data_IF_886371771294
#
_entry.id   IF_886371771294
#
_cell.length_a   1.000
_cell.length_b   1.000
_cell.length_c   1.000
_cell.angle_alpha   90.00
_cell.angle_beta   90.00
_cell.angle_gamma   90.00
#
_symmetry.space_group_name_H-M   'P 1'
#
loop_
_entity.id
_entity.type
_entity.pdbx_description
1 polymer ?
#
# COMPACT_ATOMS: atom_id res chain seq x y z
N UNK A 1 -13.81 -21.20 22.54
CA UNK A 1 -14.97 -21.04 21.76
C UNK A 1 -15.34 -19.83 21.99
N UNK A 2 -14.97 -19.02 21.21
CA UNK A 2 -15.53 -17.45 21.58
C UNK A 2 -15.78 -16.67 19.76
N UNK A 3 -16.92 -17.39 19.57
CA UNK A 3 -17.68 -17.09 18.38
C UNK A 3 -18.59 -16.54 17.92
N UNK A 4 -19.33 -15.58 19.38
CA UNK A 4 -20.57 -14.79 19.39
C UNK A 4 -20.73 -13.96 18.66
N UNK A 5 -19.17 -12.97 18.80
CA UNK A 5 -19.68 -11.81 18.51
C UNK A 5 -19.61 -11.47 16.96
N UNK A 6 -20.52 -10.12 16.13
CA UNK A 6 -20.65 -10.17 14.94
C UNK A 6 -19.75 -9.11 15.14
N UNK A 7 -18.84 -9.55 14.29
CA UNK A 7 -17.60 -8.23 13.77
C UNK A 7 -17.83 -7.77 12.40
N UNK A 8 -17.66 -6.50 12.57
CA UNK A 8 -17.59 -5.66 11.06
C UNK A 8 -16.19 -5.08 10.72
N UNK A 9 -15.45 -5.54 9.55
CA UNK A 9 -13.96 -4.71 8.87
C UNK A 9 -14.58 -3.30 8.20
N UNK A 10 -13.93 -2.08 9.15
CA UNK A 10 -13.85 -0.76 7.90
C UNK A 10 -12.52 -0.71 7.74
N UNK A 11 -12.30 -0.35 6.47
CA UNK A 11 -11.21 -0.72 5.49
C UNK A 11 -10.89 0.80 5.44
N UNK A 12 -10.09 2.22 6.07
CA UNK A 12 -9.87 3.02 5.76
C UNK A 12 -9.02 2.93 4.28
N UNK A 13 -9.44 3.05 3.03
CA UNK A 13 -8.73 2.46 1.94
C UNK A 13 -8.95 4.27 0.91
N UNK A 14 -9.21 5.66 1.39
CA UNK A 14 -9.34 6.69 1.17
C UNK A 14 -8.31 7.85 1.46
N UNK A 15 -7.05 7.09 1.44
CA UNK A 15 -5.81 8.28 1.24
C UNK A 15 -5.30 8.32 0.19
N UNK A 16 -5.09 10.17 0.21
CA UNK A 16 -4.57 10.33 -1.07
C UNK A 16 -3.03 9.56 -1.80
N UNK A 17 -2.28 9.63 -0.29
CA UNK A 17 -1.42 8.78 -0.74
C UNK A 17 0.02 9.88 -1.39
N UNK A 18 -0.36 10.96 -1.22
CA UNK A 18 0.50 11.99 -1.96
C UNK A 18 2.74 11.34 -1.71
N UNK A 19 2.94 10.84 -0.65
CA UNK A 19 4.22 10.52 -0.33
C UNK A 19 3.93 9.28 -1.45
N UNK A 20 3.68 8.56 -1.80
CA UNK A 20 3.62 7.90 -3.17
C UNK A 20 3.97 9.08 -4.74
N UNK A 21 3.63 9.71 -4.87
CA UNK A 21 4.18 11.05 -5.67
C UNK A 21 2.88 10.68 -6.97
N UNK A 22 3.70 10.46 -8.24
CA UNK A 22 3.34 9.79 -9.26
C UNK A 22 2.56 8.93 -9.64
N UNK A 23 2.71 7.86 -8.76
CA UNK A 23 1.88 6.47 -8.55
C UNK A 23 0.66 6.49 -8.41
N UNK A 24 0.09 7.65 -7.46
CA UNK A 24 -1.02 8.43 -6.87
C UNK A 24 -1.63 9.16 -7.49
N UNK A 25 -1.20 9.56 -8.60
CA UNK A 25 -1.57 10.43 -9.28
C UNK A 25 -3.45 10.91 -9.85
N UNK A 26 -3.36 9.22 -10.58
CA UNK A 26 -4.79 8.47 -11.19
C UNK A 26 -5.01 7.40 -10.72
N UNK A 27 -4.76 7.45 -9.17
CA UNK A 27 -5.67 6.33 -8.19
C UNK A 27 -5.33 6.12 -7.14
N UNK A 28 -6.32 5.36 -6.49
CA UNK A 28 -6.12 5.40 -4.99
C UNK A 28 -4.59 4.27 -4.68
N UNK A 29 -4.20 5.18 -3.24
CA UNK A 29 -3.28 4.21 -2.95
C UNK A 29 -3.15 2.99 -2.69
N UNK A 30 -3.81 2.36 -2.28
CA UNK A 30 -4.64 0.72 -2.35
C UNK A 30 -4.79 0.05 -3.39
N UNK A 31 -5.11 0.83 -4.25
CA UNK A 31 -5.36 0.31 -5.93
C UNK A 31 -3.90 0.33 -6.46
N UNK A 32 -2.68 0.99 -6.03
CA UNK A 32 -1.51 0.53 -6.80
C UNK A 32 -1.23 -0.67 -6.91
N UNK A 33 -0.46 -1.49 -8.13
CA UNK A 33 0.16 -2.38 -8.38
C UNK A 33 1.57 -3.10 -7.33
N UNK A 34 1.61 -3.87 -6.77
CA UNK A 34 2.88 -4.25 -6.29
C UNK A 34 3.05 -5.99 -6.32
N UNK A 35 4.04 -6.52 -6.42
CA UNK A 35 4.71 -7.58 -5.93
C UNK A 35 4.37 -8.45 -7.70
N UNK A 36 4.20 -7.51 -8.82
CA UNK A 36 3.56 -7.83 -10.03
C UNK A 36 2.47 -7.57 -10.34
N UNK A 37 1.58 -8.39 -9.99
CA UNK A 37 -0.08 -8.53 -10.45
C UNK A 37 -0.77 -7.96 -9.70
N UNK A 38 -0.40 -7.90 -8.38
CA UNK A 38 -1.20 -7.61 -7.05
C UNK A 38 -1.48 -6.61 -7.03
N UNK A 39 -2.34 -5.88 -6.13
CA UNK A 39 -2.62 -4.61 -5.32
C UNK A 39 -2.60 -4.69 -4.17
N UNK A 40 -1.97 -3.37 -3.46
CA UNK A 40 -1.79 -2.98 -1.97
C UNK A 40 -3.38 -3.72 -1.06
N UNK A 41 -4.29 -2.97 -1.39
CA UNK A 41 -5.58 -3.49 -1.00
C UNK A 41 -5.48 -5.07 -1.13
N UNK A 42 -5.04 -6.00 -2.03
CA UNK A 42 -5.67 -7.47 -1.42
C UNK A 42 -5.51 -8.49 -0.26
N UNK A 43 -4.08 -7.85 0.10
CA UNK A 43 -3.60 -8.12 1.42
C UNK A 43 -4.44 -7.76 2.59
N UNK A 44 -5.15 -6.61 3.27
CA UNK A 44 -6.38 -5.97 3.80
C UNK A 44 -7.11 -7.11 3.59
N UNK A 45 -7.98 -7.18 2.52
CA UNK A 45 -9.26 -8.02 2.00
C UNK A 45 -8.95 -9.60 2.71
N UNK A 46 -7.87 -9.95 1.85
CA UNK A 46 -7.36 -11.83 2.08
C UNK A 46 -7.57 -11.64 3.28
N UNK A 47 -6.76 -10.99 4.24
CA UNK A 47 -6.45 -11.42 5.88
C UNK A 47 -8.14 -11.49 6.58
N UNK A 48 -9.00 -10.18 5.71
CA UNK A 48 -10.22 -10.27 6.41
C UNK A 48 -11.08 -11.33 6.36
N UNK A 49 -10.78 -12.51 5.04
CA UNK A 49 -11.47 -13.03 4.43
C UNK A 49 -11.21 -14.47 5.32
N UNK A 50 -9.79 -14.51 5.27
CA UNK A 50 -8.87 -15.58 5.86
C UNK A 50 -9.45 -15.95 7.40
N UNK A 51 -9.30 -14.49 8.30
CA UNK A 51 -10.01 -14.48 9.80
C UNK A 51 -11.31 -14.58 9.91
N UNK A 52 -12.35 -15.00 8.71
CA UNK A 52 -13.87 -15.69 8.61
C UNK A 52 -14.67 -14.16 8.80
N UNK A 53 -14.32 -13.05 8.63
CA UNK A 53 -15.07 -11.97 9.24
C UNK A 53 -15.74 -11.81 8.17
N UNK A 54 -17.22 -11.63 8.42
CA UNK A 54 -18.04 -11.79 7.60
C UNK A 54 -18.96 -10.04 6.23
N UNK A 55 -18.22 -8.93 7.11
CA UNK A 55 -18.50 -7.89 6.56
C UNK A 55 -17.76 -7.13 6.22
N UNK A 56 -17.50 -6.05 5.43
CA UNK A 56 -16.24 -5.43 4.60
C UNK A 56 -16.76 -4.33 4.40
N UNK A 57 -16.50 -3.39 4.78
CA UNK A 57 -16.87 -1.88 4.39
C UNK A 57 -15.85 -0.87 4.02
N UNK A 58 -15.41 -0.98 2.86
CA UNK A 58 -14.53 -0.25 2.27
C UNK A 58 -14.48 1.08 1.81
N UNK A 59 -14.18 2.42 2.81
CA UNK A 59 -14.17 3.86 3.04
C UNK A 59 -12.98 4.42 1.95
N UNK A 60 -13.55 4.47 0.60
CA UNK A 60 -12.94 5.25 -0.49
C UNK A 60 -13.15 6.59 -0.69
N UNK A 61 -12.27 7.36 -1.38
CA UNK A 61 -12.34 8.53 -1.30
C UNK A 61 -11.91 9.45 -2.48
N UNK A 62 -10.55 9.24 -2.72
CA UNK A 62 -9.79 10.25 -4.00
C UNK A 62 -9.43 8.91 -5.01
N UNK A 63 -9.62 8.94 -5.78
CA UNK A 63 -9.73 8.60 -7.33
C UNK A 63 -10.40 6.65 -7.27
N UNK A 64 -11.34 7.04 -6.42
CA UNK A 64 -11.78 5.88 -6.21
C UNK A 64 -12.57 4.38 -7.53
N UNK A 65 -12.71 5.05 -8.58
CA UNK A 65 -12.78 3.85 -10.11
C UNK A 65 -11.73 2.65 -10.31
N UNK A 66 -10.67 3.30 -9.96
CA UNK A 66 -9.26 2.16 -9.90
C UNK A 66 -9.84 1.09 -8.39
N UNK A 67 -10.15 1.53 -7.80
CA UNK A 67 -10.41 0.25 -6.65
C UNK A 67 -11.20 -0.14 -7.05
N UNK A 68 -12.43 0.91 -7.22
CA UNK A 68 -14.05 0.12 -7.45
C UNK A 68 -13.89 -0.89 -8.46
N UNK A 69 -13.19 -0.68 -9.75
CA UNK A 69 -13.45 -1.42 -10.76
C UNK A 69 -12.09 -3.18 -10.55
N UNK A 70 -11.12 -2.96 -9.77
CA UNK A 70 -10.82 -3.67 -9.24
C UNK A 70 -11.22 -4.72 -7.76
N UNK A 71 -12.27 -4.19 -7.18
CA UNK A 71 -13.04 -4.91 -6.19
C UNK A 71 -13.97 -5.20 -6.72
N UNK A 72 -14.42 -4.44 -7.50
CA UNK A 72 -15.91 -5.34 -8.01
C UNK A 72 -16.95 -5.14 -6.85
N UNK A 73 -17.71 -6.87 -7.35
CA UNK A 73 -18.84 -6.88 -5.79
C UNK A 73 -18.27 -7.77 -5.10
N UNK A 74 -17.26 -8.23 -4.54
CA UNK A 74 -15.73 -8.80 -3.44
C UNK A 74 -16.28 -10.25 -3.92
N UNK A 75 -16.27 -11.13 -4.61
CA UNK A 75 -16.38 -12.13 -5.30
C UNK A 75 -15.01 -13.01 -4.95
N UNK A 76 -13.81 -12.20 -5.73
CA UNK A 76 -12.63 -12.96 -5.64
C UNK A 76 -12.48 -13.27 -4.18
N UNK A 77 -12.43 -12.34 -3.15
CA UNK A 77 -12.59 -12.24 -1.79
C UNK A 77 -13.55 -13.08 -0.75
N UNK A 78 -14.13 -13.83 -1.60
CA UNK A 78 -15.65 -14.72 -0.91
C UNK A 78 -16.12 -13.85 -0.51
N UNK A 79 -16.87 -12.47 -0.71
CA UNK A 79 -18.08 -11.76 -0.18
C UNK A 79 -19.21 -12.12 -1.17
N UNK A 80 -19.54 -13.18 -1.56
CA UNK A 80 -20.47 -13.37 -2.64
C UNK A 80 -21.68 -14.37 -1.62
N UNK A 81 -21.15 -14.57 -0.49
CA UNK A 81 -21.85 -15.80 0.09
C UNK A 81 -22.75 -15.05 0.74
N UNK A 82 -23.63 -16.45 1.58
CA UNK A 82 -25.22 -15.62 2.57
C UNK A 82 -24.32 -15.05 3.87
N UNK A 83 -24.94 -14.12 3.89
CA UNK A 83 -24.48 -12.87 5.12
C UNK A 83 -22.84 -12.90 4.67
N UNK A 84 -22.25 -12.88 3.81
CA UNK A 84 -20.55 -11.90 3.61
C UNK A 84 -20.89 -11.16 2.58
N UNK A 85 -20.95 -9.70 2.71
CA UNK A 85 -20.93 -8.59 2.35
C UNK A 85 -19.83 -8.00 2.50
N UNK A 86 -19.02 -7.36 1.39
CA UNK A 86 -18.14 -6.48 0.96
C UNK A 86 -19.10 -4.86 0.24
N UNK A 87 -19.51 -3.78 0.80
CA UNK A 87 -19.71 -2.78 0.45
C UNK A 87 -18.62 -1.41 0.26
N UNK A 88 -18.91 -0.72 -0.74
CA UNK A 88 -17.97 0.18 -1.01
C UNK A 88 -18.56 1.52 -0.39
N UNK A 89 -18.33 2.19 0.76
CA UNK A 89 -18.26 3.77 0.88
C UNK A 89 -18.06 4.72 -0.21
N UNK A 90 -18.64 4.95 -0.74
CA UNK A 90 -18.05 6.50 -1.88
C UNK A 90 -18.41 7.61 -0.37
N UNK A 91 -17.78 9.11 -1.15
CA UNK A 91 -18.43 10.32 -1.32
C UNK A 91 -19.76 10.11 -1.64
N UNK A 92 -20.75 10.94 -1.11
CA UNK A 92 -21.87 11.21 -1.40
C UNK A 92 -22.30 12.15 -1.08
N UNK A 93 -23.54 12.75 -1.76
CA UNK A 93 -24.28 14.25 -1.64
C UNK A 93 -25.26 13.77 -0.73
N UNK A 94 -25.46 14.79 0.47
CA UNK A 94 -26.51 14.76 1.39
C UNK A 94 -27.26 16.26 1.44
N UNK A 95 -28.57 16.02 0.28
CA UNK A 95 -29.23 17.49 0.01
C UNK A 95 -28.22 18.27 -0.61
N UNK A 96 -27.46 19.15 -0.64
CA UNK A 96 -26.43 20.12 -1.27
C UNK A 96 -25.53 19.95 -1.01
N UNK A 97 -25.07 19.11 0.03
CA UNK A 97 -23.76 19.05 0.82
C UNK A 97 -22.88 18.09 0.29
N UNK A 98 -21.82 18.33 0.02
CA UNK A 98 -20.61 16.85 -0.41
C UNK A 98 -19.47 16.46 0.78
N UNK A 99 -20.29 14.95 0.96
CA UNK A 99 -19.35 14.02 1.79
C UNK A 99 -18.36 14.01 1.96
N UNK A 100 -17.40 14.60 1.97
CA UNK A 100 -15.88 14.28 1.83
C UNK A 100 -15.15 13.79 3.64
N UNK A 101 -14.45 12.76 3.43
CA UNK A 101 -13.57 12.56 4.29
C UNK A 101 -12.37 13.90 4.50
N UNK A 102 -12.32 13.56 5.91
CA UNK A 102 -11.27 14.85 6.49
C UNK A 102 -10.01 14.41 7.33
N UNK A 103 -10.25 13.09 7.70
CA UNK A 103 -9.57 12.02 7.99
C UNK A 103 -10.22 10.81 8.25
N UNK A 104 -9.09 10.03 9.03
CA UNK A 104 -9.11 8.84 9.26
C UNK A 104 -10.28 8.34 10.25
N UNK A 105 -10.55 9.15 11.19
CA UNK A 105 -11.79 8.64 12.71
C UNK A 105 -12.89 9.61 11.78
N UNK A 106 -13.05 10.83 10.74
CA UNK A 106 -13.99 11.04 10.47
C UNK A 106 -14.78 10.36 9.29
N UNK A 107 -14.10 9.19 8.86
CA UNK A 107 -14.44 8.57 7.97
C UNK A 107 -15.55 7.32 8.73
N UNK A 108 -14.71 6.67 9.64
CA UNK A 108 -16.33 6.02 10.35
C UNK A 108 -17.16 6.47 10.78
N UNK A 109 -17.09 8.11 11.80
CA UNK A 109 -17.94 8.66 11.84
C UNK A 109 -18.94 9.34 10.62
N UNK A 110 -18.85 9.35 9.64
CA UNK A 110 -19.79 9.77 8.52
C UNK A 110 -20.14 8.46 8.18
N UNK A 111 -19.95 7.00 8.39
CA UNK A 111 -20.37 5.62 8.28
C UNK A 111 -21.20 5.37 9.47
N UNK A 112 -21.43 6.17 10.58
CA UNK A 112 -22.17 5.44 11.32
C UNK A 112 -23.32 4.73 11.00
N UNK A 113 -24.30 5.84 10.48
CA UNK A 113 -25.25 5.35 9.78
C UNK A 113 -25.07 3.55 9.34
N UNK A 114 -24.41 3.60 8.24
CA UNK A 114 -24.22 2.60 7.45
C UNK A 114 -23.43 1.07 8.49
N UNK A 115 -22.74 1.92 9.25
CA UNK A 115 -22.17 0.93 10.39
C UNK A 115 -23.37 0.11 11.39
N UNK A 116 -24.55 1.08 11.26
CA UNK A 116 -25.38 0.78 12.67
C UNK A 116 -26.28 0.01 11.79
N UNK A 117 -26.54 0.23 10.81
CA UNK A 117 -27.56 -1.39 9.32
C UNK A 117 -26.84 -2.94 9.79
N UNK A 118 -25.82 -2.86 10.25
CA UNK A 118 -25.86 -3.94 10.44
C UNK A 118 -25.06 -4.77 11.66
N UNK A 119 -25.44 -3.44 12.60
CA UNK A 119 -25.28 -3.68 14.13
C UNK A 119 -24.30 -4.90 14.74
N UNK A 120 -22.98 -4.49 14.63
CA UNK A 120 -22.26 -4.99 15.06
C UNK A 120 -21.87 -5.10 16.46
N UNK A 121 -21.16 -6.26 17.19
CA UNK A 121 -20.53 -6.19 18.68
C UNK A 121 -19.07 -5.56 18.29
N UNK A 122 -18.42 -6.10 17.57
CA UNK A 122 -17.49 -5.33 17.69
C UNK A 122 -17.14 -4.51 15.99
N UNK A 123 -16.64 -3.29 15.72
CA UNK A 123 -15.60 -2.94 14.48
C UNK A 123 -14.02 -2.88 14.56
N UNK A 124 -13.63 -3.74 13.65
CA UNK A 124 -12.58 -3.86 13.39
C UNK A 124 -11.74 -3.12 12.02
N UNK A 125 -11.20 -1.77 12.58
CA UNK A 125 -10.75 -0.62 11.60
C UNK A 125 -9.50 -0.72 11.14
N UNK A 126 -9.45 -1.18 10.04
CA UNK A 126 -7.93 -1.39 9.14
C UNK A 126 -7.51 -0.02 7.98
N UNK A 127 -6.36 -0.28 7.82
CA UNK A 127 -5.29 0.57 6.86
C UNK A 127 -5.31 -0.65 5.94
N UNK A 128 -5.58 0.33 4.80
CA UNK A 128 -5.35 -0.40 3.22
C UNK A 128 -4.46 -0.10 2.54
N UNK A 129 -3.43 0.14 2.93
CA UNK A 129 -2.04 0.23 2.11
C UNK A 129 -0.56 0.31 2.94
N UNK A 130 -1.06 -1.39 3.46
CA UNK A 130 0.07 -1.81 4.16
C UNK A 130 0.08 -3.13 3.68
N UNK A 131 1.57 -3.88 3.46
CA UNK A 131 1.47 -5.36 3.15
C UNK A 131 2.08 -6.17 4.51
N UNK A 132 1.17 -7.23 4.99
CA UNK A 132 1.58 -8.17 6.13
C UNK A 132 0.09 -9.29 5.74
N UNK A 133 0.36 -10.21 6.42
CA UNK A 133 -0.26 -11.48 6.63
C UNK A 133 -1.07 -11.14 7.96
N UNK A 134 -2.24 -11.50 8.55
CA UNK A 134 -2.73 -11.74 9.65
C UNK A 134 -3.87 -12.63 9.85
N UNK A 135 -3.92 -13.30 10.55
CA UNK A 135 -5.22 -13.93 11.09
C UNK A 135 -5.54 -12.89 12.61
N UNK A 136 -6.90 -12.49 11.88
CA UNK A 136 -7.56 -11.04 12.60
C UNK A 136 -8.23 -11.93 14.45
N UNK A 137 -8.28 -12.98 14.40
CA UNK A 137 -9.08 -13.78 15.82
C UNK A 137 -8.15 -13.70 16.99
N UNK A 138 -6.71 -13.61 16.29
CA UNK A 138 -5.68 -13.69 17.99
C UNK A 138 -6.14 -12.46 18.26
N UNK A 139 -5.80 -11.60 17.72
CA UNK A 139 -5.99 -9.99 18.18
C UNK A 139 -7.74 -9.63 18.82
N UNK A 140 -9.02 -9.68 18.17
CA UNK A 140 -9.92 -10.00 18.46
C UNK A 140 -9.78 -10.78 19.72
N UNK A 141 -9.20 -12.20 19.84
CA UNK A 141 -9.55 -12.63 21.13
C UNK A 141 -9.03 -11.99 22.31
N UNK A 142 -7.75 -11.22 22.11
CA UNK A 142 -6.99 -10.15 22.58
C UNK A 142 -7.91 -8.94 23.16
N UNK A 143 -8.63 -8.91 22.27
CA UNK A 143 -9.24 -7.75 23.03
C UNK A 143 -10.24 -7.95 23.97
N UNK A 144 -10.65 -9.06 23.74
CA UNK A 144 -11.97 -9.34 24.72
C UNK A 144 -11.69 -9.81 25.72
N UNK A 145 -10.70 -10.64 26.06
CA UNK A 145 -9.97 -11.61 26.91
C UNK A 145 -9.75 -10.11 27.94
N UNK A 146 -8.95 -8.64 27.63
CA UNK A 146 -8.83 -7.56 28.34
C UNK A 146 -9.73 -6.42 28.60
N UNK A 147 -11.20 -6.99 28.21
CA UNK A 147 -12.44 -6.40 27.74
C UNK A 147 -11.99 -4.75 27.47
N UNK A 148 -11.00 -4.66 26.24
CA UNK A 148 -10.62 -3.40 25.97
C UNK A 148 -11.44 -2.53 25.67
N UNK A 149 -11.33 -0.78 25.77
CA UNK A 149 -12.02 -0.18 24.69
C UNK A 149 -11.63 -0.11 23.43
N UNK A 150 -10.28 -0.18 23.56
CA UNK A 150 -9.25 0.02 22.19
C UNK A 150 -8.07 -1.25 21.96
N UNK A 151 -8.49 -1.79 21.12
CA UNK A 151 -7.06 -2.84 20.93
C UNK A 151 -6.39 -1.97 19.61
N UNK A 152 -5.06 -1.60 19.93
CA UNK A 152 -3.88 -1.17 18.57
C UNK A 152 -3.39 -2.51 18.71
N UNK A 153 -3.03 -2.93 16.96
CA UNK A 153 -2.36 -3.45 16.73
C UNK A 153 -0.76 -2.73 16.30
N UNK A 154 0.22 -3.28 16.72
CA UNK A 154 1.02 -3.14 16.82
C UNK A 154 2.25 -3.27 16.34
N UNK A 155 3.74 -2.82 15.72
CA UNK A 155 4.91 -4.00 15.08
C UNK A 155 6.18 -3.05 15.88
N UNK A 156 7.33 -3.82 15.70
CA UNK A 156 8.32 -3.61 16.08
C UNK A 156 9.26 -2.77 14.91
N UNK A 157 10.11 -1.68 15.50
CA UNK A 157 10.66 -1.09 14.33
C UNK A 157 11.90 -0.85 14.69
N UNK A 158 12.78 -0.33 13.65
CA UNK A 158 14.03 0.32 13.79
C UNK A 158 13.69 2.03 14.38
N UNK A 159 14.73 2.88 14.77
CA UNK A 159 14.48 4.61 15.18
C UNK A 159 14.14 5.15 13.39
N UNK A 160 14.68 4.94 12.57
CA UNK A 160 14.86 5.34 11.24
C UNK A 160 13.13 5.33 10.67
N UNK A 161 12.48 4.43 11.32
CA UNK A 161 11.02 4.33 10.61
C UNK A 161 10.03 5.10 12.36
N UNK A 162 10.28 5.26 13.33
CA UNK A 162 9.38 5.50 13.73
C UNK A 162 8.91 6.87 13.96
N UNK A 163 9.27 7.75 13.58
CA UNK A 163 8.96 9.44 13.15
C UNK A 163 7.97 9.56 11.81
N UNK A 164 7.61 8.31 10.89
CA UNK A 164 6.63 8.03 10.31
C UNK A 164 4.90 7.35 11.03
N UNK A 165 5.46 6.97 12.13
CA UNK A 165 3.96 6.75 12.96
C UNK A 165 3.54 6.85 14.43
N UNK A 166 2.53 5.86 14.95
CA UNK A 166 2.23 6.25 16.66
C UNK A 166 3.20 5.64 17.31
N UNK A 167 3.94 6.14 17.83
CA UNK A 167 5.38 5.24 18.49
C UNK A 167 3.69 5.37 20.07
N UNK A 168 4.22 4.15 20.58
CA UNK A 168 3.46 3.36 21.69
C UNK A 168 4.56 3.24 22.39
N UNK A 169 4.13 3.52 24.16
CA UNK A 169 4.67 2.73 25.11
C UNK A 169 4.08 1.83 25.84
N UNK A 170 4.07 0.99 26.29
CA UNK A 170 3.42 -0.10 26.81
C UNK A 170 4.14 -0.57 28.72
N UNK A 171 3.54 -1.35 29.00
CA UNK A 171 4.07 -1.94 30.52
C UNK A 171 4.03 -3.74 30.29
N UNK A 172 4.32 -4.37 31.49
CA UNK A 172 3.82 -5.92 30.90
C UNK A 172 2.93 -6.21 30.82
N UNK A 173 1.71 -5.71 31.07
CA UNK A 173 -0.01 -6.59 30.42
C UNK A 173 -0.13 -5.82 29.10
N UNK A 174 1.14 -5.44 28.17
CA UNK A 174 1.03 -4.72 26.69
C UNK A 174 -0.27 -4.04 27.43
N UNK A 175 -0.23 -3.10 28.32
CA UNK A 175 -1.48 -1.89 28.36
C UNK A 175 -0.58 -0.58 27.66
N UNK A 176 -1.44 0.37 27.18
CA UNK A 176 -0.97 1.44 26.58
C UNK A 176 -0.80 2.80 27.71
N UNK A 177 0.52 2.79 28.31
CA UNK A 177 0.76 3.55 29.33
C UNK A 177 1.33 4.95 28.24
N UNK A 178 1.48 5.13 27.03
CA UNK A 178 1.70 6.29 26.19
C UNK A 178 1.42 6.27 24.63
N UNK A 179 0.93 7.03 24.29
CA UNK A 179 1.59 7.18 22.59
C UNK A 179 1.56 8.90 22.09
N UNK A 180 1.63 8.43 21.03
CA UNK A 180 2.42 9.92 20.20
C UNK A 180 2.66 9.48 18.95
N UNK A 181 1.37 10.55 18.04
CA UNK A 181 1.29 10.35 16.55
C UNK A 181 2.62 10.81 15.75
N UNK A 182 3.15 10.58 14.72
CA UNK A 182 4.47 10.71 14.06
C UNK A 182 5.51 11.71 14.96
N UNK A 183 6.09 11.59 16.11
CA UNK A 183 6.88 12.65 16.94
C UNK A 183 8.45 12.30 16.06
N UNK A 184 8.56 13.86 15.85
CA UNK A 184 9.83 14.48 15.24
C UNK A 184 11.17 14.54 15.80
N UNK A 185 10.97 14.96 17.25
CA UNK A 185 11.22 15.43 18.22
C UNK A 185 12.57 14.22 18.22
N UNK A 186 13.74 13.77 18.95
CA UNK A 186 14.82 13.22 19.31
C UNK A 186 14.12 12.63 20.91
N UNK A 187 14.26 13.47 21.45
CA UNK A 187 13.91 13.54 22.69
C UNK A 187 12.76 12.37 23.19
N UNK A 188 11.48 13.14 22.74
CA UNK A 188 10.42 12.36 22.17
C UNK A 188 10.80 10.74 21.97
N UNK A 189 11.17 10.53 20.71
CA UNK A 189 11.37 9.38 20.36
C UNK A 189 12.05 8.29 21.04
N UNK A 190 13.46 8.97 22.21
CA UNK A 190 13.87 8.17 22.97
C UNK A 190 13.29 7.82 24.00
N UNK A 191 12.31 8.55 24.35
CA UNK A 191 11.28 8.09 25.48
C UNK A 191 10.42 7.56 26.01
N UNK A 192 9.87 6.44 24.14
CA UNK A 192 9.50 5.76 23.71
C UNK A 192 10.38 4.26 22.88
N UNK A 193 11.58 4.42 23.84
CA UNK A 193 12.18 3.02 23.22
C UNK A 193 12.22 1.78 23.78
N UNK A 194 12.46 0.50 23.32
CA UNK A 194 12.06 -0.39 24.42
C UNK A 194 12.77 -0.26 25.44
N UNK A 195 12.80 -1.05 26.97
CA UNK A 195 13.23 -1.81 27.72
C UNK A 195 13.45 -3.13 27.36
N UNK A 196 14.79 -3.37 27.82
CA UNK A 196 15.41 -4.63 28.10
C UNK A 196 14.40 -5.64 28.32
N UNK A 197 13.85 -5.16 29.49
CA UNK A 197 12.29 -5.86 30.36
C UNK A 197 11.49 -6.04 29.09
N UNK A 198 10.93 -5.45 28.34
CA UNK A 198 9.72 -5.57 27.58
C UNK A 198 10.04 -6.17 26.74
N UNK A 199 11.54 -6.05 25.80
CA UNK A 199 11.98 -6.61 24.76
C UNK A 199 11.97 -8.47 24.90
N UNK A 200 12.49 -8.44 26.08
CA UNK A 200 12.64 -10.02 26.78
C UNK A 200 10.91 -10.15 26.73
N UNK A 201 9.82 -9.42 26.89
CA UNK A 201 8.76 -9.81 27.22
C UNK A 201 7.76 -10.64 25.75
N UNK A 202 8.29 -9.18 24.91
CA UNK A 202 7.77 -9.60 23.64
C UNK A 202 8.66 -10.71 22.74
N UNK A 203 9.80 -11.26 23.35
CA UNK A 203 10.56 -12.30 22.14
C UNK A 203 11.49 -11.48 21.76
N UNK A 204 11.94 -10.07 21.21
CA UNK A 204 12.51 -9.34 20.50
C UNK A 204 13.88 -9.71 20.17
N UNK A 205 14.61 -10.59 19.40
CA UNK A 205 15.95 -10.79 19.53
C UNK A 205 16.88 -9.92 18.72
N UNK A 206 16.17 -9.10 17.74
CA UNK A 206 16.92 -8.59 16.63
C UNK A 206 17.02 -6.89 17.54
N UNK A 207 18.84 -6.39 18.04
CA UNK A 207 19.03 -5.85 18.80
C UNK A 207 18.37 -3.70 17.53
N UNK A 208 18.51 -4.25 16.32
CA UNK A 208 18.14 -2.58 15.85
C UNK A 208 16.69 -2.70 16.09
N UNK A 209 15.71 -3.64 16.11
CA UNK A 209 14.23 -2.87 16.47
C UNK A 209 14.12 -2.45 17.98
N UNK A 210 13.82 -1.70 18.04
CA UNK A 210 13.91 -0.83 19.42
C UNK A 210 12.72 -0.06 20.01
N UNK A 211 11.75 -0.40 19.09
CA UNK A 211 10.19 0.49 18.96
C UNK A 211 9.27 0.32 18.61
N UNK A 212 7.86 0.24 19.31
CA UNK A 212 7.14 -0.23 18.88
C UNK A 212 5.97 0.88 18.66
N UNK A 213 5.61 0.87 17.35
CA UNK A 213 4.78 1.27 16.44
C UNK A 213 3.36 1.21 16.26
N UNK A 214 1.98 1.73 16.12
CA UNK A 214 1.00 1.68 15.82
C UNK A 214 1.28 1.48 13.87
N UNK A 215 0.39 0.21 13.58
CA UNK A 215 0.21 -0.29 12.45
C UNK A 215 -0.96 0.43 11.61
N UNK A 216 -1.76 1.64 12.30
CA UNK A 216 -2.94 1.99 11.82
C UNK A 216 -4.25 1.05 11.95
N UNK A 217 -3.92 -0.28 12.61
CA UNK A 217 -4.95 -1.19 12.76
C UNK A 217 -5.75 -1.33 14.31
N UNK A 218 -7.03 -1.17 14.32
CA UNK A 218 -7.60 -0.66 15.73
C UNK A 218 -8.91 -2.01 15.69
N UNK A 219 -9.20 -2.42 17.13
CA UNK A 219 -10.22 -3.02 17.64
C UNK A 219 -11.10 -2.12 18.52
N UNK A 220 -12.36 -2.11 18.54
CA UNK A 220 -13.23 -1.48 19.35
C UNK A 220 -14.73 -2.57 19.43
N UNK A 221 -15.13 -2.54 20.48
CA UNK A 221 -17.04 -2.59 20.73
C UNK A 221 -17.45 -0.79 20.02
N UNK A 222 -18.33 -1.51 18.81
CA UNK A 222 -19.00 -0.75 18.25
C UNK A 222 -19.48 0.70 18.96
N UNK A 223 -20.56 0.22 20.16
CA UNK A 223 -21.42 1.55 20.98
C UNK A 223 -19.97 2.07 21.51
N UNK A 224 -18.86 1.70 22.46
CA UNK A 224 -17.99 2.34 22.78
C UNK A 224 -17.00 3.25 22.02
N UNK A 225 -16.44 3.13 20.36
CA UNK A 225 -16.40 3.79 19.21
C UNK A 225 -17.51 5.10 18.97
N UNK A 226 -19.11 4.56 19.14
CA UNK A 226 -19.88 5.23 18.50
C UNK A 226 -19.41 6.69 19.40
N UNK A 227 -19.96 5.83 21.04
CA UNK A 227 -20.13 7.03 22.13
C UNK A 227 -18.36 7.86 21.69
N UNK A 228 -16.68 7.24 21.52
CA UNK A 228 -16.07 8.13 21.35
C UNK A 228 -16.02 9.90 20.03
N UNK A 229 -16.54 8.55 18.91
CA UNK A 229 -16.59 9.33 17.98
C UNK A 229 -17.89 10.93 18.21
N UNK A 230 -18.45 10.24 18.86
CA UNK A 230 -19.52 11.64 19.32
C UNK A 230 -19.12 12.71 20.05
N UNK A 231 -18.36 12.34 20.86
CA UNK A 231 -18.22 13.06 21.93
C UNK A 231 -17.04 14.20 21.42
N UNK A 232 -16.06 13.41 20.81
CA UNK A 232 -15.35 14.16 20.16
C UNK A 232 -15.49 14.44 18.69
N UNK A 233 -16.32 15.07 18.31
CA UNK A 233 -16.75 15.57 16.80
C UNK A 233 -15.78 16.43 15.74
N UNK A 234 -15.26 16.93 16.60
CA UNK A 234 -14.05 17.31 15.57
C UNK A 234 -12.31 17.09 15.22
N UNK A 235 -12.58 15.32 16.25
CA UNK A 235 -11.91 14.65 16.10
C UNK A 235 -11.97 14.18 15.06
N UNK A 236 -10.67 14.30 13.75
CA UNK A 236 -10.75 13.97 12.20
C UNK A 236 -9.70 12.81 12.32
N UNK A 237 -8.84 12.67 12.98
CA UNK A 237 -7.93 11.49 12.65
C UNK A 237 -7.82 10.46 13.88
N UNK A 238 -7.87 9.08 14.04
CA UNK A 238 -7.42 8.20 14.91
C UNK A 238 -6.34 8.32 16.00
N UNK A 239 -4.76 8.73 15.65
CA UNK A 239 -3.82 8.80 15.79
C UNK A 239 -3.65 10.10 16.73
N UNK A 240 -3.98 11.34 15.65
CA UNK A 240 -3.98 12.70 16.52
C UNK A 240 -4.94 13.25 17.12
N UNK A 241 -6.40 12.47 17.57
CA UNK A 241 -7.31 13.39 18.10
C UNK A 241 -8.11 11.72 19.30
N UNK A 242 -8.40 11.13 18.59
CA UNK A 242 -9.06 9.86 18.95
C UNK A 242 -8.56 8.86 20.52
N UNK A 243 -7.00 8.09 19.73
CA UNK A 243 -6.37 7.21 20.79
C UNK A 243 -6.43 8.10 22.01
N UNK A 244 -5.35 9.40 21.93
CA UNK A 244 -5.38 10.52 23.00
C UNK A 244 -6.16 10.83 23.56
N UNK A 245 -7.54 11.16 23.15
CA UNK A 245 -8.75 11.12 24.39
C UNK A 245 -9.05 10.03 24.94
N UNK A 246 -9.11 9.16 24.22
CA UNK A 246 -9.52 7.72 24.90
C UNK A 246 -8.56 7.39 26.47
N UNK A 247 -7.52 7.82 25.98
CA UNK A 247 -6.46 7.29 27.13
C UNK A 247 -6.40 8.25 28.41
N UNK A 248 -6.88 9.04 27.95
CA UNK A 248 -7.43 10.42 28.56
C UNK A 248 -8.68 9.86 29.94
N UNK A 249 -9.48 9.45 29.29
CA UNK A 249 -10.22 8.42 29.80
C UNK A 249 -10.64 7.00 30.68
N UNK A 250 -9.72 6.14 29.62
CA UNK A 250 -9.86 4.77 29.86
C UNK A 250 -8.40 4.49 30.48
N UNK A 251 -8.36 3.63 30.98
CA UNK A 251 -7.80 2.19 31.53
C UNK A 251 -7.23 1.72 30.70
N UNK A 252 -8.63 0.96 29.90
CA UNK A 252 -8.99 -0.12 29.20
C UNK A 252 -7.66 -0.02 27.70
N UNK A 253 -6.91 0.45 27.66
CA UNK A 253 -6.14 0.34 26.15
C UNK A 253 -5.05 -0.20 26.04
N UNK A 254 -5.22 -0.67 25.18
CA UNK A 254 -3.91 -2.06 24.93
C UNK A 254 -3.47 -2.81 23.05
N UNK A 255 -2.19 -2.93 23.68
CA UNK A 255 -1.54 -2.84 22.45
C UNK A 255 -1.82 -4.78 22.12
N UNK A 256 -1.91 -5.15 21.00
CA UNK A 256 -1.74 -6.10 20.64
C UNK A 256 -0.39 -6.00 19.44
N UNK A 257 0.51 -7.16 19.88
CA UNK A 257 2.10 -7.23 19.38
C UNK A 257 1.89 -8.22 18.31
N UNK A 258 1.96 -7.90 17.11
CA UNK A 258 2.34 -8.68 16.20
C UNK A 258 3.49 -8.87 15.22
N UNK A 259 4.29 -9.67 15.65
CA UNK A 259 5.58 -10.00 15.28
C UNK A 259 5.72 -11.38 14.10
N UNK A 260 5.82 -10.70 13.11
CA UNK A 260 5.51 -10.91 11.92
C UNK A 260 6.28 -9.64 10.62
N UNK A 261 6.48 -10.44 9.34
CA UNK A 261 6.45 -9.12 8.54
C UNK A 261 5.04 -7.98 8.11
N UNK A 262 5.83 -7.14 8.37
CA UNK A 262 4.81 -6.07 7.94
C UNK A 262 5.48 -5.11 7.26
N UNK A 263 5.26 -4.14 6.45
CA UNK A 263 5.32 -3.02 5.80
C UNK A 263 4.73 -1.94 5.41
N UNK A 264 4.47 -0.46 5.37
CA UNK A 264 3.56 0.53 4.60
C UNK A 264 4.45 0.84 3.80
N UNK A 265 3.72 0.60 2.87
CA UNK A 265 4.15 1.06 0.81
C UNK A 265 4.24 2.69 0.79
N UNK A 266 3.91 3.65 2.18
CA UNK A 266 3.44 4.87 2.15
C UNK A 266 4.12 5.78 1.48
N UNK A 267 5.41 5.44 1.03
CA UNK A 267 6.53 6.43 0.30
C UNK A 267 7.41 5.39 -0.40
N UNK A 268 7.93 6.13 -1.93
CA UNK A 268 8.47 5.50 -3.01
C UNK A 268 9.31 4.39 -2.54
N UNK A 269 10.35 4.68 -1.45
CA UNK A 269 11.39 4.12 -1.08
C UNK A 269 10.53 2.39 -0.39
N UNK A 270 10.13 2.26 0.32
CA UNK A 270 9.27 0.99 1.35
C UNK A 270 8.36 0.81 0.16
N UNK A 271 7.65 1.36 -0.81
CA UNK A 271 6.91 0.63 -1.95
C UNK A 271 8.22 -0.50 -3.22
N UNK A 272 9.49 0.20 -2.95
CA UNK A 272 10.19 -0.58 -3.69
C UNK A 272 10.96 -1.42 -3.39
N UNK A 273 11.71 -1.35 -1.86
CA UNK A 273 12.23 -2.31 -1.29
C UNK A 273 10.81 -3.69 -0.57
N UNK A 274 10.25 -3.14 -0.35
CA UNK A 274 8.91 -4.14 -0.74
C UNK A 274 8.71 -5.23 -1.86
N UNK A 275 8.64 -4.81 -3.01
CA UNK A 275 9.13 -5.00 -4.61
C UNK A 275 10.39 -6.24 -4.37
N UNK A 276 11.37 -5.56 -3.94
CA UNK A 276 12.83 -5.92 -4.17
C UNK A 276 12.97 -7.22 -2.92
N UNK A 277 12.80 -7.33 -2.14
CA UNK A 277 12.33 -8.36 -0.72
C UNK A 277 11.79 -9.65 -1.20
N UNK A 278 10.66 -9.51 -2.01
CA UNK A 278 9.44 -10.26 -2.28
C UNK A 278 9.92 -10.80 -3.87
N UNK A 279 10.87 -10.58 -4.44
CA UNK A 279 11.57 -10.88 -5.79
C UNK A 279 13.12 -12.00 -5.27
N UNK A 280 13.57 -11.25 -3.85
CA UNK A 280 14.63 -12.73 -3.91
C UNK A 280 13.79 -13.81 -3.54
N UNK A 281 15.35 -14.76 -3.32
CA UNK A 281 15.23 -16.29 -3.37
C UNK A 281 14.15 -16.37 -1.81
N UNK A 282 14.55 -15.12 -1.05
CA UNK A 282 13.85 -15.54 0.51
C UNK A 282 13.05 -14.70 0.80
N UNK A 283 11.79 -14.33 -0.06
CA UNK A 283 10.51 -13.28 0.11
C UNK A 283 10.23 -13.44 1.92
N UNK A 284 9.99 -12.37 2.46
CA UNK A 284 9.56 -12.27 3.94
C UNK A 284 8.34 -13.18 3.99
N UNK A 285 7.39 -13.12 3.44
CA UNK A 285 5.96 -13.88 3.39
C UNK A 285 6.22 -14.98 2.34
N UNK A 286 5.33 -16.47 2.29
CA UNK A 286 4.53 -16.95 1.49
C UNK A 286 3.17 -16.77 0.84
N UNK A 287 3.19 -15.66 0.03
CA UNK A 287 1.88 -15.34 -0.81
C UNK A 287 1.16 -17.17 -1.16
N UNK A 288 1.91 -17.67 -1.13
CA UNK A 288 0.76 -19.02 -1.81
C UNK A 288 0.52 -19.70 -0.69
N UNK A 289 1.19 -19.80 0.44
CA UNK A 289 0.71 -20.19 2.00
C UNK A 289 -0.47 -19.87 2.05
N UNK A 290 -0.61 -18.48 2.13
CA UNK A 290 -1.24 -17.35 2.67
C UNK A 290 -2.25 -17.08 1.63
N UNK A 291 -2.31 -17.49 0.44
CA UNK A 291 -3.85 -17.61 -0.41
C UNK A 291 -4.52 -16.40 -0.42
N UNK A 292 -3.24 -15.26 -1.04
CA UNK A 292 -3.67 -14.00 -1.46
C UNK A 292 -4.30 -14.00 -2.56
N UNK A 293 -5.39 -13.56 -2.48
CA UNK A 293 -6.74 -13.71 -3.72
C UNK A 293 -6.60 -12.04 -4.00
N UNK A 294 -6.73 -11.76 -5.93
CA UNK A 294 -6.20 -10.81 -6.79
C UNK A 294 -7.12 -11.05 -7.93
N UNK A 295 -7.62 -9.96 -8.16
CA UNK A 295 -8.51 -9.32 -9.62
C UNK A 295 -7.40 -10.56 -10.82
N UNK A 296 -7.52 -11.55 -10.82
CA UNK A 296 -6.84 -12.14 -12.38
C UNK A 296 -7.47 -11.42 -13.60
N UNK A 297 -6.24 -10.80 -14.48
CA UNK A 297 -6.74 -10.88 -15.99
C UNK A 297 -6.56 -11.56 -16.69
N UNK A 298 -7.45 -12.06 -17.53
CA UNK A 298 -7.30 -13.17 -18.46
C UNK A 298 -6.30 -12.80 -19.81
N UNK A 299 -4.69 -13.33 -19.48
CA UNK A 299 -3.60 -12.91 -20.46
C UNK A 299 -3.29 -14.17 -20.60
N UNK A 300 -2.37 -14.66 -21.94
CA UNK A 300 -1.35 -15.45 -22.15
C UNK A 300 -0.47 -15.47 -20.83
N UNK A 301 0.41 -17.09 -20.91
CA UNK A 301 1.59 -16.71 -20.24
C UNK A 301 2.94 -15.52 -20.48
N UNK A 302 3.46 -15.58 -19.29
CA UNK A 302 4.62 -15.50 -20.19
C UNK A 302 5.36 -15.24 -21.44
N UNK A 303 6.09 -14.94 -22.24
CA UNK A 303 6.52 -15.74 -23.31
C UNK A 303 8.14 -15.06 -23.47
N UNK A 304 9.04 -15.51 -22.77
CA UNK A 304 10.75 -15.33 -22.86
C UNK A 304 11.59 -15.90 -24.18
N UNK A 305 12.11 -15.06 -24.91
CA UNK A 305 12.79 -15.80 -26.59
C UNK A 305 14.01 -15.89 -25.29
N UNK A 306 14.78 -16.83 -26.52
CA UNK A 306 16.22 -17.45 -26.47
C UNK A 306 17.75 -16.50 -25.52
N UNK A 307 18.24 -17.14 -24.90
CA UNK A 307 19.53 -16.37 -24.31
C UNK A 307 19.49 -15.15 -23.05
N UNK A 308 18.31 -14.80 -23.11
CA UNK A 308 18.11 -14.43 -21.53
C UNK A 308 18.18 -14.61 -19.76
N UNK A 309 18.73 -14.00 -19.27
CA UNK A 309 19.21 -14.08 -18.03
C UNK A 309 18.56 -13.51 -16.90
N UNK A 310 18.07 -14.57 -16.22
CA UNK A 310 17.09 -13.86 -14.59
C UNK A 310 17.68 -14.52 -13.77
N UNK A 311 17.67 -13.20 -12.50
CA UNK A 311 18.24 -13.23 -11.17
C UNK A 311 17.45 -12.60 -10.37
N UNK A 312 16.45 -13.01 -9.34
CA UNK A 312 15.46 -12.40 -8.78
C UNK A 312 14.65 -11.96 -9.18
N UNK A 313 13.22 -12.57 -10.29
CA UNK A 313 12.58 -12.12 -10.93
C UNK A 313 11.36 -12.23 -10.94
N UNK A 314 10.53 -11.56 -10.37
CA UNK A 314 8.82 -11.70 -10.80
C UNK A 314 8.02 -11.44 -12.18
N UNK A 315 7.88 -12.32 -13.19
CA UNK A 315 6.87 -11.80 -14.36
C UNK A 315 5.76 -12.24 -14.03
N UNK A 316 4.64 -11.82 -14.68
CA UNK A 316 3.20 -12.14 -14.61
C UNK A 316 2.63 -11.89 -15.85
N UNK A 317 1.22 -12.35 -16.22
CA UNK A 317 0.83 -12.88 -17.61
C UNK A 317 0.89 -11.59 -18.37
N UNK A 318 1.06 -12.04 -19.33
CA UNK A 318 0.95 -11.13 -20.72
C UNK A 318 2.86 -10.85 -20.84
N UNK A 319 3.65 -11.06 -19.78
CA UNK A 319 5.10 -10.42 -20.37
C UNK A 319 5.66 -10.95 -21.50
N UNK A 320 6.12 -10.24 -22.27
CA UNK A 320 6.82 -10.31 -23.61
C UNK A 320 8.46 -10.05 -23.48
N UNK A 321 9.24 -10.67 -23.11
CA UNK A 321 10.77 -10.91 -22.96
C UNK A 321 12.02 -11.43 -24.29
N UNK A 322 12.70 -10.73 -24.81
CA UNK A 322 13.22 -10.22 -26.00
C UNK A 322 14.61 -11.41 -25.78
N UNK A 323 15.18 -11.42 -26.94
CA UNK A 323 16.11 -12.01 -26.59
C UNK A 323 17.51 -11.35 -25.62
N UNK A 324 18.48 -12.49 -25.54
CA UNK A 324 20.09 -11.47 -25.20
C UNK A 324 20.00 -10.54 -24.60
N UNK A 325 18.76 -10.55 -22.89
CA UNK A 325 18.63 -9.82 -22.28
C UNK A 325 19.42 -10.33 -21.23
N UNK A 326 19.69 -9.12 -19.76
CA UNK A 326 20.88 -9.45 -18.80
C UNK A 326 19.51 -9.19 -17.52
N UNK A 327 18.30 -9.12 -17.04
CA UNK A 327 17.35 -8.98 -16.00
C UNK A 327 17.72 -9.80 -14.19
N UNK A 328 17.93 -8.81 -14.12
CA UNK A 328 18.15 -9.13 -12.22
C UNK A 328 17.38 -8.07 -11.21
N UNK A 329 16.62 -8.71 -10.41
CA UNK A 329 16.09 -7.72 -9.31
C UNK A 329 15.20 -6.95 -9.71
N UNK A 330 14.21 -7.65 -10.47
CA UNK A 330 13.01 -6.95 -11.13
C UNK A 330 11.74 -7.24 -11.22
N UNK A 331 10.66 -6.65 -11.13
CA UNK A 331 8.94 -7.11 -10.78
C UNK A 331 8.39 -6.55 -11.67
N UNK A 332 7.76 -7.40 -12.52
CA UNK A 332 6.67 -7.30 -13.62
C UNK A 332 4.99 -7.14 -13.79
N UNK A 333 4.46 -5.93 -13.48
CA UNK A 333 3.00 -6.06 -13.72
C UNK A 333 2.75 -6.61 -15.01
N UNK A 334 1.30 -6.54 -15.10
CA UNK A 334 0.96 -7.45 -16.67
C UNK A 334 1.04 -6.65 -17.51
N UNK A 335 1.21 -7.68 -18.76
CA UNK A 335 1.82 -7.58 -20.15
C UNK A 335 3.51 -6.16 -20.59
N UNK A 336 4.00 -6.53 -19.58
CA UNK A 336 5.20 -5.36 -19.95
C UNK A 336 5.93 -6.18 -21.25
N UNK A 337 6.56 -5.08 -21.87
CA UNK A 337 7.24 -5.74 -23.24
C UNK A 337 8.71 -5.42 -22.96
N UNK A 338 9.71 -6.21 -23.43
CA UNK A 338 10.84 -5.75 -22.81
C UNK A 338 11.60 -6.40 -24.26
N UNK A 339 12.11 -5.17 -25.07
CA UNK A 339 12.79 -5.61 -26.41
C UNK A 339 14.25 -6.20 -26.08
N UNK A 340 14.43 -6.88 -27.35
CA UNK A 340 16.24 -7.92 -27.28
C UNK A 340 17.46 -6.46 -26.82
N UNK A 341 18.31 -7.23 -26.24
CA UNK A 341 19.63 -6.46 -25.57
C UNK A 341 19.56 -6.17 -24.69
N UNK A 342 18.14 -5.89 -23.82
CA UNK A 342 18.05 -4.87 -22.44
C UNK A 342 18.89 -5.52 -21.05
N UNK A 343 19.36 -4.33 -20.44
CA UNK A 343 19.90 -4.74 -19.31
C UNK A 343 19.20 -4.13 -18.46
N UNK A 344 18.46 -4.50 -17.41
CA UNK A 344 17.44 -3.99 -16.61
C UNK A 344 17.91 -5.08 -14.78
N UNK A 345 18.05 -3.79 -14.10
CA UNK A 345 18.76 -4.00 -12.44
C UNK A 345 17.83 -3.20 -11.70
N UNK A 346 17.28 -3.99 -10.92
CA UNK A 346 16.38 -3.46 -9.42
C UNK A 346 15.40 -2.47 -10.38
N UNK A 347 14.29 -2.95 -10.68
CA UNK A 347 13.31 -2.23 -11.60
C UNK A 347 11.75 -2.50 -11.42
N UNK A 348 11.20 -1.81 -11.34
CA UNK A 348 9.72 -2.47 -10.98
C UNK A 348 8.94 -1.71 -12.19
N UNK A 349 7.89 -2.47 -12.71
CA UNK A 349 7.33 -2.22 -13.98
C UNK A 349 5.65 -2.73 -13.43
N UNK A 350 4.69 -1.51 -13.70
CA UNK A 350 3.43 -1.59 -13.09
C UNK A 350 2.55 -2.06 -14.71
N UNK A 351 3.40 -2.02 -15.39
CA UNK A 351 2.53 -2.97 -16.65
C UNK A 351 1.32 -2.02 -17.69
N UNK A 352 0.37 -2.58 -18.20
CA UNK A 352 -0.71 -2.26 -18.91
C UNK A 352 -1.21 -2.03 -17.93
N UNK A 353 -2.78 -1.06 -17.44
CA UNK A 353 -3.51 -0.19 -17.19
C UNK A 353 -5.12 -1.08 -17.65
N UNK A 354 -5.13 -1.45 -18.59
CA UNK A 354 -6.38 -2.17 -19.06
C UNK A 354 -5.83 -3.25 -20.33
N UNK A 355 -6.85 -4.11 -20.40
CA UNK A 355 -6.43 -5.20 -21.47
C UNK A 355 -7.43 -4.55 -22.34
N UNK A 356 -7.19 -4.49 -23.79
CA UNK A 356 -7.29 -4.07 -24.78
C UNK A 356 -7.58 -5.20 -26.03
N UNK A 357 -8.49 -5.74 -26.48
CA UNK A 357 -8.74 -6.73 -27.53
C UNK A 357 -9.58 -5.76 -28.41
N UNK A 358 -9.12 -6.61 -29.70
CA UNK A 358 -9.29 -6.05 -30.85
C UNK A 358 -9.18 -7.13 -32.22
N UNK A 359 -10.03 -7.42 -32.48
CA UNK A 359 -10.30 -9.11 -33.34
C UNK A 359 -9.60 -9.93 -32.69
N UNK A 360 -9.94 -10.30 -31.56
CA UNK A 360 -9.31 -11.71 -30.77
C UNK A 360 -8.28 -11.23 -30.23
N UNK A 361 -7.18 -9.92 -30.52
CA UNK A 361 -5.46 -10.03 -30.80
C UNK A 361 -5.35 -9.13 -29.21
N UNK A 362 -4.28 -9.04 -28.49
CA UNK A 362 -4.54 -8.12 -27.14
C UNK A 362 -3.79 -7.08 -27.96
N UNK A 363 -4.41 -5.59 -27.98
CA UNK A 363 -3.66 -4.31 -28.27
C UNK A 363 -2.67 -4.04 -27.25
N UNK A 364 -1.29 -4.04 -28.17
CA UNK A 364 0.04 -3.87 -27.29
C UNK A 364 0.15 -1.96 -26.78
N UNK A 365 -0.63 -1.45 -27.35
CA UNK A 365 -0.97 0.20 -27.53
C UNK A 365 -0.67 0.73 -25.69
N UNK A 366 -1.22 0.20 -24.86
CA UNK A 366 -1.18 0.98 -23.56
C UNK A 366 -0.51 -0.28 -22.95
N UNK A 367 0.71 -0.42 -23.17
CA UNK A 367 1.57 -1.27 -22.35
C UNK A 367 2.76 -0.92 -21.85
N UNK A 368 3.48 -0.97 -20.73
CA UNK A 368 5.01 -0.55 -20.99
C UNK A 368 6.21 -1.24 -21.23
N UNK A 369 6.48 -0.44 -22.68
CA UNK A 369 7.32 -1.06 -23.69
C UNK A 369 8.99 -0.33 -23.41
N UNK A 370 9.74 -1.81 -23.60
CA UNK A 370 11.56 -1.00 -22.66
C UNK A 370 11.71 -1.14 -24.32
N UNK A 371 12.17 -0.32 -24.92
CA UNK A 371 12.93 -0.19 -26.28
C UNK A 371 14.06 -0.94 -26.30
N UNK A 372 14.83 -2.06 -27.44
CA UNK A 372 15.66 -2.70 -27.68
C UNK A 372 17.09 -1.92 -27.51
N UNK A 373 17.82 -2.24 -26.67
CA UNK A 373 19.27 -2.45 -26.07
C UNK A 373 19.47 -1.13 -25.11
N UNK A 374 17.67 -1.11 -23.98
CA UNK A 374 18.33 0.15 -22.98
C UNK A 374 18.30 -0.47 -21.84
N UNK A 375 19.38 0.28 -21.23
CA UNK A 375 19.60 -0.20 -19.55
C UNK A 375 19.26 0.62 -18.07
N UNK A 376 18.48 0.21 -17.26
CA UNK A 376 17.30 0.51 -16.51
C UNK A 376 18.21 0.04 -15.53
N UNK A 377 18.60 1.18 -14.47
CA UNK A 377 18.97 0.90 -13.25
C UNK A 377 18.09 1.51 -12.14
N UNK A 378 17.29 0.83 -11.25
CA UNK A 378 16.52 1.95 -9.96
C UNK A 378 15.52 2.53 -10.64
N UNK A 379 14.45 2.22 -11.64
CA UNK A 379 13.17 2.96 -11.82
C UNK A 379 12.17 1.98 -11.34
N UNK A 380 11.07 3.07 -11.24
CA UNK A 380 9.69 2.41 -11.18
C UNK A 380 9.16 3.26 -12.44
N UNK A 381 9.20 2.44 -13.41
CA UNK A 381 7.69 2.78 -14.33
C UNK A 381 5.84 2.31 -14.04
N UNK A 382 5.44 3.23 -13.79
CA UNK A 382 3.86 2.99 -14.15
C UNK A 382 3.41 2.56 -15.41
N UNK A 383 1.73 2.55 -15.23
CA UNK A 383 1.29 1.68 -16.17
C UNK A 383 1.47 2.68 -17.63
N UNK A 384 1.12 1.43 -18.64
CA UNK A 384 1.72 2.07 -20.49
C UNK A 384 2.72 3.19 -20.53
N UNK A 385 3.71 2.82 -19.90
CA UNK A 385 4.78 3.44 -19.84
C UNK A 385 5.85 3.27 -21.69
N UNK A 386 5.84 4.22 -22.11
CA UNK A 386 7.40 3.31 -23.59
C UNK A 386 8.34 4.35 -22.99
N UNK A 387 9.55 3.63 -23.45
CA UNK A 387 11.01 4.07 -23.22
C UNK A 387 11.59 3.72 -24.96
N UNK A 388 12.09 4.78 -25.43
CA UNK A 388 12.82 4.55 -26.71
C UNK A 388 14.09 3.51 -26.54
N UNK A 389 14.73 3.00 -27.85
CA UNK A 389 15.69 2.22 -27.69
C UNK A 389 17.07 2.63 -27.17
N UNK A 390 18.39 1.81 -27.12
CA UNK A 390 19.15 2.76 -26.19
C UNK A 390 19.40 3.08 -25.22
N UNK A 391 18.28 3.25 -24.72
CA UNK A 391 18.30 4.67 -23.11
C UNK A 391 19.13 4.02 -22.13
N UNK A 392 19.60 5.00 -21.78
CA UNK A 392 20.15 4.83 -20.05
C UNK A 392 19.70 5.37 -18.98
N UNK A 393 18.92 4.71 -18.32
CA UNK A 393 18.54 5.44 -16.55
C UNK A 393 19.62 4.69 -15.80
N UNK A 394 20.00 5.57 -14.74
CA UNK A 394 21.25 5.22 -13.54
C UNK A 394 21.20 6.21 -12.91
N UNK A 395 21.32 5.84 -11.45
CA UNK A 395 21.44 6.95 -10.43
C UNK A 395 22.64 6.92 -10.45
N UNK A 396 23.66 5.93 -11.26
CA UNK A 396 24.95 6.97 -11.49
C UNK A 396 25.62 8.08 -12.05
N UNK A 397 24.22 8.20 -13.26
CA UNK A 397 24.05 8.65 -14.16
C UNK A 397 24.10 10.49 -13.75
N UNK A 398 24.59 10.72 -12.82
CA UNK A 398 24.55 12.03 -12.74
C UNK A 398 24.23 12.29 -11.09
N UNK A 399 24.34 13.55 -10.31
CA UNK A 399 23.32 13.96 -9.22
C UNK A 399 21.84 14.22 -9.90
N UNK A 400 21.06 14.42 -8.43
CA UNK A 400 19.87 13.84 -8.88
C UNK A 400 19.26 14.99 -9.73
N UNK A 401 20.05 16.32 -9.38
CA UNK A 401 19.60 17.84 -9.99
C UNK A 401 19.84 17.80 -11.67
N UNK A 402 20.85 17.54 -12.00
CA UNK A 402 21.17 16.94 -13.83
C UNK A 402 20.58 16.34 -14.20
N UNK A 403 20.45 15.14 -13.60
CA UNK A 403 18.73 14.12 -13.40
C UNK A 403 17.53 15.14 -14.34
N UNK A 404 17.27 15.66 -13.27
CA UNK A 404 16.13 16.27 -12.96
C UNK A 404 16.16 17.31 -14.42
N UNK A 405 16.89 18.16 -14.85
CA UNK A 405 17.44 18.99 -15.66
C UNK A 405 17.37 18.37 -17.21
N UNK A 406 17.49 17.07 -16.65
CA UNK A 406 17.78 15.87 -18.18
C UNK A 406 16.23 15.57 -18.84
N UNK A 407 15.28 15.54 -17.58
CA UNK A 407 14.31 15.10 -17.43
C UNK A 407 13.29 16.30 -18.12
N UNK A 408 13.17 17.38 -17.46
CA UNK A 408 13.14 18.68 -17.57
C UNK A 408 12.88 18.86 -19.01
N UNK A 409 14.54 18.92 -19.85
CA UNK A 409 14.70 19.22 -21.09
C UNK A 409 13.19 18.47 -21.86
N UNK A 410 13.25 17.23 -21.45
CA UNK A 410 12.28 16.69 -22.61
C UNK A 410 10.61 16.66 -21.93
N UNK A 411 10.52 18.05 -21.58
CA UNK A 411 9.23 18.11 -21.36
C UNK A 411 8.73 17.99 -20.14
N UNK A 412 9.18 16.81 -19.35
CA UNK A 412 8.16 16.49 -18.43
C UNK A 412 8.36 17.07 -17.44
N UNK A 413 7.32 16.86 -16.76
CA UNK A 413 7.36 17.93 -15.10
C UNK A 413 7.62 16.93 -14.12
N UNK A 414 8.30 17.77 -12.75
CA UNK A 414 8.23 16.93 -11.55
C UNK A 414 6.96 16.74 -10.89
N UNK A 415 6.55 16.26 -10.00
CA UNK A 415 5.59 16.22 -9.07
C UNK A 415 5.37 17.48 -8.66
N UNK A 416 4.38 17.23 -8.32
CA UNK A 416 3.76 18.62 -7.65
C UNK A 416 2.63 18.73 -7.06
N UNK A 417 2.44 19.01 -5.74
CA UNK A 417 0.99 19.24 -5.34
C UNK A 417 0.61 20.87 -5.44
N UNK A 418 -0.46 20.97 -6.30
CA UNK A 418 -1.34 22.29 -6.26
C UNK A 418 -2.23 22.82 -4.77
N UNK A 419 -2.53 23.89 -5.23
CA UNK A 419 -3.00 24.67 -4.05
C UNK A 419 -4.60 23.99 -4.21
N UNK A 420 -5.21 23.66 -4.69
CA UNK A 420 -6.46 23.22 -5.14
C UNK A 420 -6.51 21.42 -4.19
N UNK A 421 -5.54 21.00 -3.99
CA UNK A 421 -5.36 19.49 -3.77
C UNK A 421 -5.59 18.46 -4.74
N UNK A 422 -5.01 19.37 -5.56
CA UNK A 422 -4.89 18.20 -7.40
C UNK A 422 -3.27 18.11 -7.14
N UNK A 423 -2.86 16.89 -8.30
CA UNK A 423 -1.37 16.68 -8.54
C UNK A 423 -1.02 17.08 -9.35
N UNK A 424 0.03 17.50 -9.86
CA UNK A 424 0.55 17.47 -11.55
C UNK A 424 1.92 16.84 -11.25
N UNK A 425 2.57 16.39 -13.00
CA UNK A 425 4.01 15.95 -13.11
C UNK A 425 3.72 14.43 -13.26
N UNK A 426 4.62 14.01 -13.99
CA UNK A 426 5.22 12.88 -15.10
C UNK A 426 6.43 12.69 -14.64
N UNK A 427 7.33 12.60 -13.54
CA UNK A 427 8.21 11.96 -12.84
C UNK A 427 8.42 12.31 -11.36
N UNK A 428 9.32 11.79 -10.51
CA UNK A 428 9.18 11.76 -8.97
C UNK A 428 11.04 11.27 -9.09
N UNK A 429 11.44 11.70 -7.98
CA UNK A 429 13.48 11.23 -7.92
C UNK A 429 13.29 11.20 -6.34
N UNK A 430 13.33 9.59 -5.91
CA UNK A 430 13.36 9.57 -4.49
C UNK A 430 14.49 10.28 -4.12
N UNK A 431 14.66 11.38 -3.13
CA UNK A 431 16.19 12.41 -2.91
C UNK A 431 17.08 11.17 -2.12
N UNK A 432 16.75 10.32 -1.02
CA UNK A 432 17.64 9.25 -0.85
C UNK A 432 18.68 8.32 -1.36
N UNK A 433 17.69 7.28 -2.15
CA UNK A 433 17.89 6.14 -2.94
C UNK A 433 18.38 6.43 -4.86
N UNK A 434 17.83 8.11 -5.60
CA UNK A 434 17.88 8.60 -6.30
C UNK A 434 16.69 7.67 -7.36
N UNK A 435 16.38 6.62 -6.93
CA UNK A 435 15.07 6.00 -7.62
C UNK A 435 14.18 6.80 -8.57
N UNK A 436 14.16 6.79 -9.45
CA UNK A 436 13.65 7.50 -10.65
C UNK A 436 12.04 6.81 -10.65
N UNK A 437 11.26 7.40 -10.51
CA UNK A 437 9.51 7.12 -10.74
C UNK A 437 8.98 7.80 -12.35
N UNK A 438 8.76 6.93 -13.44
CA UNK A 438 7.86 7.65 -14.36
C UNK A 438 6.46 7.25 -14.27
N UNK A 439 5.95 8.26 -13.91
CA UNK A 439 3.72 7.98 -13.87
C UNK A 439 3.34 7.61 -14.99
N UNK A 440 2.43 6.87 -15.02
CA UNK A 440 1.31 6.73 -16.13
C UNK A 440 1.05 7.50 -17.33
N UNK A 441 1.42 7.20 -18.41
CA UNK A 441 0.99 7.99 -19.90
C UNK A 441 -0.26 7.32 -20.36
N UNK A 442 -0.70 8.39 -20.37
CA UNK A 442 -2.45 8.59 -20.55
C UNK A 442 -2.32 8.42 -22.21
N UNK A 443 -1.70 8.86 -23.03
CA UNK A 443 -2.11 8.50 -24.34
C UNK A 443 0.10 8.29 -24.63
N UNK A 444 -0.22 7.15 -24.93
CA UNK A 444 1.35 6.12 -25.16
C UNK A 444 1.07 6.11 -26.68
N UNK A 445 2.29 6.64 -27.34
CA UNK A 445 2.37 6.81 -28.64
C UNK A 445 3.93 5.98 -28.90
N UNK A 446 3.53 4.81 -29.31
CA UNK A 446 4.93 4.03 -29.82
C UNK A 446 6.24 4.81 -30.98
N UNK A 447 5.64 6.07 -31.13
CA UNK A 447 6.62 6.82 -32.11
C UNK A 447 7.28 7.88 -31.66
N UNK A 448 6.35 8.05 -30.06
CA UNK A 448 6.68 9.21 -29.11
C UNK A 448 7.06 8.63 -27.87
N UNK A 449 8.13 8.05 -27.19
CA UNK A 449 8.05 7.39 -26.07
C UNK A 449 8.37 8.68 -24.85
N UNK A 450 8.38 8.31 -24.14
CA UNK A 450 8.11 9.40 -23.05
C UNK A 450 9.94 9.71 -22.82
N UNK A 451 10.89 8.78 -22.48
CA UNK A 451 12.09 8.85 -22.61
C UNK A 451 12.75 8.72 -24.18
N UNK A 452 13.23 9.56 -25.00
CA UNK A 452 13.67 9.50 -26.52
C UNK A 452 14.87 8.37 -26.40
N UNK A 453 15.17 7.77 -27.80
CA UNK A 453 16.01 7.13 -28.26
C UNK A 453 17.61 7.02 -27.47
N UNK A 454 18.65 6.29 -27.27
CA UNK A 454 19.48 6.79 -26.71
C UNK A 454 19.81 8.17 -25.55
N UNK A 455 18.92 8.38 -24.93
CA UNK A 455 18.99 9.47 -23.95
C UNK A 455 19.20 8.39 -22.73
N UNK A 456 20.24 10.26 -22.09
CA UNK A 456 20.66 9.22 -21.15
C UNK A 456 20.30 10.03 -19.39
N UNK A 457 19.89 9.51 -18.63
CA UNK A 457 19.45 10.32 -17.19
C UNK A 457 20.18 9.39 -15.85
#
# INVERSE_FOLDING_TARGET
>A
MFRDQYVLSFVMAGGRGSRLEVLTKDRSKSAVSILGHYRIFDFVATNIENSGIPVMLVATQFEPGTLSMHIGDGEIWGFDGINKVMEINYPHEEGRHFITFKGTADSVRKSIDRIDRYNPDIVLVLAADHVYIMDYSDALKWHELNNADITIMANVVPESKVSNFGAIKIDEACRIIDFVEKPKDKDVIDNFKLTPKIKSLLGITDPNLNFLVSMGNYIFYWDRLKHFLTEYPDGMDFGLNIIPAIRERSKSVFAYVFDDYWRDVGIIKDYFDCNMEFASDNPPIDLSKNQIRTYERHLPGARISCKTNFHNVILSAGDLIGKDCEISNCVFGYQVVVHEGCKLDHCVFLGASRNEYHNNRIRLKYTTNIGKGSNLSHVILDKNVWIGEGVNISPNNGTIEERVKSLLKLGLKPYRELEDDTVEGDFSIEPQTGILVIGKQREADPKRPIIPDGYRI
#
